data_IF_354566572249
#
_entry.id   IF_354566572249
#
_cell.length_a   1.000
_cell.length_b   1.000
_cell.length_c   1.000
_cell.angle_alpha   90.00
_cell.angle_beta   90.00
_cell.angle_gamma   90.00
#
_symmetry.space_group_name_H-M   'P 1'
#
loop_
_entity.id
_entity.type
_entity.pdbx_description
1 polymer ?
#
# COMPACT_ATOMS: atom_id res chain seq x y z
N UNK A 1 -8.33 0.69 2.11
CA UNK A 1 -8.09 -0.51 3.02
C UNK A 1 -6.95 -1.11 2.99
N UNK A 2 -5.80 -1.10 1.65
CA UNK A 2 -4.37 -2.27 1.86
C UNK A 2 -3.40 -0.87 2.89
N UNK A 3 -3.13 0.80 2.58
CA UNK A 3 -3.07 1.41 2.88
C UNK A 3 -2.93 1.41 4.11
N UNK A 4 -4.35 0.99 4.64
CA UNK A 4 -4.67 1.68 5.89
C UNK A 4 -4.16 0.32 6.98
N UNK A 5 -4.31 -1.05 6.46
CA UNK A 5 -3.83 -2.02 6.99
C UNK A 5 -2.05 -1.89 7.50
N UNK A 6 -1.70 -1.73 6.39
CA UNK A 6 -0.31 -1.23 6.66
C UNK A 6 -0.02 -0.10 7.58
N UNK A 7 -0.53 1.20 7.50
CA UNK A 7 -0.17 2.43 8.49
C UNK A 7 -0.84 1.52 10.25
N UNK A 8 -1.65 0.74 10.14
CA UNK A 8 -2.08 -0.41 11.10
C UNK A 8 -0.79 -1.38 11.96
N UNK A 9 0.48 -1.29 10.91
CA UNK A 9 1.22 -2.54 11.02
C UNK A 9 0.52 -3.98 10.72
N UNK A 10 -0.64 -4.01 10.60
CA UNK A 10 -1.32 -5.21 9.92
C UNK A 10 -0.79 -5.66 8.30
N UNK A 11 -0.32 -6.72 8.61
CA UNK A 11 0.51 -7.80 7.57
C UNK A 11 -0.94 -7.65 6.04
N UNK A 12 -1.07 -8.01 5.36
CA UNK A 12 -1.57 -7.44 4.00
C UNK A 12 -1.88 -8.80 2.98
N UNK A 13 -2.48 -9.96 2.74
CA UNK A 13 -2.98 -10.64 1.92
C UNK A 13 -3.75 -10.41 0.94
N UNK A 14 -3.40 -10.10 -0.11
CA UNK A 14 -4.02 -8.96 -1.36
C UNK A 14 -4.70 -9.99 -2.62
N UNK A 15 -5.42 -9.96 -3.68
CA UNK A 15 -5.55 -10.29 -5.05
C UNK A 15 -4.60 -9.96 -6.07
N UNK A 16 -3.44 -10.53 -6.83
CA UNK A 16 -2.46 -10.33 -7.60
C UNK A 16 -3.18 -9.37 -8.83
N UNK A 17 -3.57 -8.06 -8.75
CA UNK A 17 -3.96 -7.84 -9.46
C UNK A 17 -3.36 -6.32 -9.21
N UNK A 18 -2.72 -5.76 -10.29
CA UNK A 18 -2.14 -4.67 -10.34
C UNK A 18 -2.15 -3.80 -9.85
N UNK A 19 -3.50 -3.00 -9.54
CA UNK A 19 -3.52 -1.91 -8.81
C UNK A 19 -3.11 -2.14 -6.62
N UNK A 20 -2.99 -3.63 -6.84
CA UNK A 20 -2.71 -3.75 -5.56
C UNK A 20 -1.41 -3.85 -5.35
N UNK A 21 -0.84 -4.58 -6.39
CA UNK A 21 0.60 -4.66 -6.71
C UNK A 21 0.94 -2.69 -6.56
N UNK A 22 0.87 -2.46 -7.43
CA UNK A 22 0.89 -0.89 -7.35
C UNK A 22 1.39 -0.58 -5.73
N UNK A 23 0.28 -0.13 -5.27
CA UNK A 23 0.15 0.29 -3.78
C UNK A 23 0.83 -0.61 -3.03
N UNK A 24 0.78 -1.74 -2.95
CA UNK A 24 1.36 -2.51 -1.76
C UNK A 24 2.85 -2.77 -2.17
N UNK A 25 3.52 -2.79 -3.32
CA UNK A 25 4.78 -3.25 -3.31
C UNK A 25 5.08 -4.28 -2.94
N UNK A 26 6.45 -4.50 -2.21
CA UNK A 26 6.64 -6.36 -1.91
C UNK A 26 6.25 -6.29 -0.04
N UNK A 27 5.56 -5.41 0.10
CA UNK A 27 4.77 -4.95 1.69
C UNK A 27 3.45 -5.88 1.83
N UNK A 28 2.96 -6.59 1.16
CA UNK A 28 1.97 -7.79 0.71
C UNK A 28 2.45 -8.92 0.14
N UNK A 29 1.73 -9.81 1.03
CA UNK A 29 1.25 -11.34 -0.04
C UNK A 29 0.35 -11.32 -1.25
N UNK A 30 0.38 -11.49 -2.48
CA UNK A 30 -0.13 -11.78 -3.39
C UNK A 30 -0.79 -13.33 -3.51
N UNK A 31 -1.77 -13.35 -3.36
CA UNK A 31 -2.42 -14.83 -3.80
C UNK A 31 -3.65 -14.90 -4.09
N UNK A 32 -3.96 -15.98 -4.95
CA UNK A 32 -5.55 -16.53 -5.17
C UNK A 32 -5.88 -17.41 -4.32
N UNK A 33 -5.55 -17.81 -3.73
CA UNK A 33 -6.08 -18.95 -2.45
C UNK A 33 -5.75 -18.09 -1.44
N UNK A 34 -6.42 -17.64 -0.47
CA UNK A 34 -6.81 -16.77 0.71
C UNK A 34 -5.86 -17.27 1.96
N UNK A 35 -6.74 -18.80 1.95
CA UNK A 35 -5.85 -19.72 3.08
C UNK A 35 -4.25 -19.85 2.99
N UNK A 36 -3.91 -19.82 1.88
CA UNK A 36 -2.47 -19.98 1.84
C UNK A 36 -1.53 -18.69 2.11
N UNK A 37 -2.23 -17.69 1.66
CA UNK A 37 -1.85 -16.22 1.87
C UNK A 37 -1.76 -15.81 3.12
N UNK A 38 -2.77 -16.07 3.69
CA UNK A 38 -2.47 -16.03 5.46
C UNK A 38 -1.63 -16.67 5.78
N UNK A 39 -1.56 -17.90 6.00
CA UNK A 39 -0.39 -18.83 5.80
C UNK A 39 1.05 -18.43 5.89
N UNK A 40 1.36 -17.84 4.59
CA UNK A 40 2.38 -17.17 4.42
C UNK A 40 2.57 -15.40 5.34
N UNK A 41 1.81 -15.19 4.98
CA UNK A 41 1.76 -13.48 5.51
C UNK A 41 1.99 -13.77 7.77
N UNK A 42 1.55 -14.67 8.13
CA UNK A 42 1.97 -14.93 9.60
C UNK A 42 3.03 -15.61 9.65
N UNK A 43 3.84 -16.43 8.91
CA UNK A 43 5.13 -16.89 8.70
C UNK A 43 6.21 -15.32 8.36
N UNK A 44 5.79 -14.67 8.15
CA UNK A 44 6.80 -13.33 7.44
C UNK A 44 6.08 -12.35 8.49
N UNK A 45 5.25 -12.60 9.41
CA UNK A 45 4.53 -11.78 9.95
C UNK A 45 5.49 -10.54 10.03
N UNK A 46 6.81 -10.78 10.99
CA UNK A 46 7.62 -9.11 11.65
C UNK A 46 7.99 -8.33 10.22
N UNK A 47 8.16 -8.90 9.47
CA UNK A 47 8.85 -8.39 7.87
C UNK A 47 7.44 -7.69 7.37
N UNK A 48 6.72 -8.21 6.89
CA UNK A 48 5.34 -7.55 6.64
C UNK A 48 5.30 -6.75 7.17
N UNK A 49 4.93 -6.67 8.52
CA UNK A 49 4.43 -5.12 9.14
C UNK A 49 5.38 -4.20 9.31
N UNK A 50 6.89 -4.75 9.16
CA UNK A 50 7.97 -3.69 9.33
C UNK A 50 7.35 -2.88 7.81
N UNK A 51 7.79 -3.48 6.68
CA UNK A 51 7.78 -3.32 5.34
C UNK A 51 6.13 -2.61 5.17
N UNK A 52 5.19 -3.03 5.60
CA UNK A 52 3.80 -2.12 5.60
C UNK A 52 3.95 -0.72 6.11
N UNK A 53 4.35 -0.71 7.41
CA UNK A 53 4.84 0.77 7.89
C UNK A 53 5.52 2.06 7.14
N UNK A 54 6.95 1.05 6.61
CA UNK A 54 7.26 1.63 5.83
C UNK A 54 6.78 2.41 4.45
N UNK A 55 6.27 1.24 3.89
CA UNK A 55 5.45 1.99 2.19
C UNK A 55 4.22 3.14 2.75
N UNK A 56 3.81 2.55 3.73
CA UNK A 56 2.44 3.64 4.19
C UNK A 56 2.49 4.53 3.81
N UNK A 57 4.12 5.32 4.52
CA UNK A 57 4.53 6.41 4.35
C UNK A 57 4.59 7.40 3.70
N UNK A 58 4.73 6.67 2.19
CA UNK A 58 4.62 7.41 1.17
C UNK A 58 3.25 7.66 1.11
N UNK A 59 2.26 7.59 0.95
CA UNK A 59 1.09 7.71 0.81
C UNK A 59 0.72 8.40 1.83
N UNK A 60 0.39 10.43 2.08
CA UNK A 60 0.05 10.75 2.56
C UNK A 60 -1.03 11.95 1.93
N UNK A 61 -2.06 12.42 2.53
CA UNK A 61 -3.02 13.40 2.19
C UNK A 61 -2.10 14.72 2.12
N UNK A 62 -1.34 15.07 2.44
CA UNK A 62 -0.69 16.41 2.16
C UNK A 62 0.01 16.55 0.81
N UNK A 63 0.64 15.05 0.10
CA UNK A 63 1.23 15.22 -0.91
C UNK A 63 0.18 15.01 -1.88
N UNK A 64 -0.77 13.86 -1.83
CA UNK A 64 -1.99 14.20 -2.43
C UNK A 64 -2.39 15.50 -2.81
N UNK A 65 -2.73 16.59 -1.92
CA UNK A 65 -2.93 17.55 -1.73
C UNK A 65 -2.32 18.59 -2.76
N UNK A 66 -0.68 18.63 -2.15
CA UNK A 66 -0.06 19.20 -3.13
C UNK A 66 0.41 18.95 -4.57
N UNK A 67 0.12 18.33 -4.96
CA UNK A 67 0.25 17.29 -6.30
C UNK A 67 -0.96 18.13 -7.10
N UNK A 68 -2.01 17.74 -6.24
CA UNK A 68 -3.20 18.29 -7.16
C UNK A 68 -3.41 19.40 -7.49
N UNK A 69 -3.18 20.10 -6.10
CA UNK A 69 -3.13 21.62 -6.69
C UNK A 69 -2.04 22.26 -7.52
N UNK A 70 -0.58 21.66 -7.39
CA UNK A 70 0.04 22.48 -8.65
C UNK A 70 -0.51 21.37 -9.91
N UNK A 71 -1.42 20.41 -10.33
CA UNK A 71 -1.56 20.38 -11.60
C UNK A 71 -2.77 21.41 -12.04
N UNK A 72 -3.67 21.56 -10.79
CA UNK A 72 -4.31 22.65 -11.20
C UNK A 72 -3.74 24.41 -11.90
N UNK A 73 -3.10 24.71 -10.88
CA UNK A 73 -2.01 25.81 -11.15
C UNK A 73 -1.41 25.93 -12.35
N UNK A 74 -1.22 24.63 -13.02
CA UNK A 74 0.07 24.61 -14.69
C UNK A 74 -1.47 25.32 -15.12
N UNK A 75 -2.72 23.93 -15.28
CA UNK A 75 -3.58 24.29 -15.94
C UNK A 75 -4.30 26.06 -16.20
N UNK A 76 -3.85 26.63 -15.08
CA UNK A 76 -4.57 27.87 -15.09
C UNK A 76 -3.61 29.42 -15.75
N UNK A 77 -2.16 28.34 -15.21
CA UNK A 77 -1.32 29.31 -15.72
C UNK A 77 -0.94 29.33 -17.49
N UNK A 78 -1.52 28.44 -17.87
CA UNK A 78 -1.50 28.05 -19.45
C UNK A 78 -2.78 29.05 -20.20
#
# INVERSE_FOLDING_TARGET
>A
PVVEAMACGTPVVAAPEPALQEVAGDAAVFADDLADGVRRALADRERLSAAGLERAKEFTWQETARITADAYRRLLAA
#
